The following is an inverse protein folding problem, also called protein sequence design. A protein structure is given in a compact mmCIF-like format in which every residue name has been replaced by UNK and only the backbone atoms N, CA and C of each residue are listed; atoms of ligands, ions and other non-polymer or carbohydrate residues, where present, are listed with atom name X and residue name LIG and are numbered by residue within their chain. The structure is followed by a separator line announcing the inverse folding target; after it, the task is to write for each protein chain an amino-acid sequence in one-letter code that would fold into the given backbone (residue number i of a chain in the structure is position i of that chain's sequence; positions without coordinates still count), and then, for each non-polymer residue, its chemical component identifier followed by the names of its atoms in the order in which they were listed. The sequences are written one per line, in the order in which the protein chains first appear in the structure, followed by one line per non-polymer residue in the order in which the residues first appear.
data_IF_925073719475
#
_entry.id   IF_925073719475
#
_cell.length_a   1.000
_cell.length_b   1.000
_cell.length_c   1.000
_cell.angle_alpha   90.00
_cell.angle_beta   90.00
_cell.angle_gamma   90.00
#
_symmetry.space_group_name_H-M   'P 1'
#
loop_
_entity.id
_entity.type
_entity.pdbx_description
1 polymer ?
#
# COMPACT_ATOMS: atom_id res chain seq x y z
N UNK A 1 7.48 2.73 -21.67
CA UNK A 1 8.64 1.96 -22.01
C UNK A 1 8.28 0.98 -21.20
N UNK A 2 7.75 -0.38 -20.72
CA UNK A 2 7.25 -1.48 -21.74
C UNK A 2 6.14 -1.49 -21.20
N UNK A 3 4.49 -1.89 -22.34
CA UNK A 3 3.76 -2.24 -21.25
C UNK A 3 3.30 -3.55 -21.58
N UNK A 4 4.91 -4.43 -22.11
CA UNK A 4 4.92 -5.94 -21.43
C UNK A 4 5.76 -6.40 -19.99
N UNK A 5 4.92 -7.22 -19.87
CA UNK A 5 5.55 -7.70 -18.40
C UNK A 5 6.14 -9.02 -18.74
N UNK A 6 7.38 -9.31 -18.90
CA UNK A 6 8.57 -10.48 -19.08
C UNK A 6 7.92 -11.60 -18.16
N UNK A 7 7.57 -11.82 -16.80
CA UNK A 7 7.62 -12.65 -15.73
C UNK A 7 5.77 -12.91 -15.55
N UNK A 8 5.06 -12.10 -16.47
CA UNK A 8 3.65 -12.68 -16.46
C UNK A 8 2.65 -12.04 -16.08
N UNK A 9 1.36 -12.22 -15.83
CA UNK A 9 0.75 -11.44 -14.73
C UNK A 9 0.16 -11.30 -13.16
N UNK A 10 0.94 -12.49 -13.19
CA UNK A 10 1.23 -12.49 -11.48
C UNK A 10 1.72 -11.33 -10.90
N UNK A 11 1.68 -11.00 -9.44
CA UNK A 11 1.77 -9.74 -9.20
C UNK A 11 3.36 -10.98 -8.71
N UNK A 12 4.81 -10.02 -8.35
CA UNK A 12 6.00 -10.83 -8.03
C UNK A 12 5.79 -10.07 -6.62
N UNK A 13 6.52 -10.61 -5.76
CA UNK A 13 7.14 -10.99 -4.87
C UNK A 13 6.92 -9.31 -4.08
N UNK A 14 7.49 -8.70 -4.47
CA UNK A 14 7.49 -7.25 -3.64
C UNK A 14 6.18 -6.55 -3.98
N UNK A 15 5.22 -6.89 -5.24
CA UNK A 15 4.40 -6.27 -4.94
C UNK A 15 3.23 -6.84 -4.31
N UNK A 16 3.32 -8.13 -4.13
CA UNK A 16 2.46 -8.81 -3.24
C UNK A 16 2.84 -8.33 -1.50
N UNK A 17 4.41 -8.31 -1.38
CA UNK A 17 4.39 -7.75 0.20
C UNK A 17 4.03 -6.24 0.38
N UNK A 18 3.97 -5.37 -0.15
CA UNK A 18 3.09 -3.95 -0.53
C UNK A 18 1.61 -4.61 -0.32
N UNK A 19 0.94 -5.38 -1.21
CA UNK A 19 -0.45 -5.70 -0.85
C UNK A 19 -0.67 -6.13 0.35
N UNK A 20 0.19 -6.95 1.14
CA UNK A 20 -0.41 -7.23 2.21
C UNK A 20 0.00 -6.22 3.74
N UNK A 21 0.91 -5.22 3.01
CA UNK A 21 1.60 -4.34 4.14
C UNK A 21 0.55 -3.44 4.34
N UNK A 22 0.22 -3.13 2.91
CA UNK A 22 -1.23 -1.98 2.82
C UNK A 22 -2.23 -2.75 3.68
N UNK A 23 -2.71 -4.06 3.58
CA UNK A 23 -4.09 -4.89 3.88
C UNK A 23 -4.10 -4.36 6.00
N UNK A 24 -2.80 -5.22 6.02
CA UNK A 24 -3.11 -4.92 7.75
C UNK A 24 -3.03 -3.65 8.08
N UNK A 25 -2.34 -2.74 7.09
CA UNK A 25 -2.12 -1.21 8.07
C UNK A 25 -3.59 -0.63 7.51
N UNK A 26 -4.41 -0.64 6.51
CA UNK A 26 -5.90 -0.57 6.37
C UNK A 26 -6.59 -1.28 7.74
N UNK A 27 -6.38 -2.66 7.98
CA UNK A 27 -7.02 -3.04 9.00
C UNK A 27 -6.78 -2.73 10.38
N UNK A 28 -5.32 -2.02 10.94
CA UNK A 28 -5.00 -1.38 12.10
C UNK A 28 -5.55 0.08 12.44
N UNK A 29 -6.20 0.80 10.48
CA UNK A 29 -6.35 1.88 10.59
C UNK A 29 -7.93 2.09 11.27
N UNK A 30 -8.84 1.04 10.82
CA UNK A 30 -9.96 0.86 11.16
C UNK A 30 -10.32 0.57 12.31
N UNK A 31 -9.65 -0.03 12.95
CA UNK A 31 -9.82 -0.22 14.30
C UNK A 31 -9.25 0.51 15.45
N UNK A 32 -8.01 1.38 14.73
CA UNK A 32 -7.42 2.54 15.67
C UNK A 32 -8.95 4.28 15.63
N UNK A 33 -9.34 4.31 14.46
CA UNK A 33 -10.34 5.13 14.60
C UNK A 33 -11.23 4.90 15.69
N UNK A 34 -11.78 3.47 15.23
CA UNK A 34 -12.72 3.69 16.21
C UNK A 34 -11.82 3.56 17.72
N UNK A 35 -11.05 3.17 18.21
CA UNK A 35 -10.43 3.51 19.10
C UNK A 35 -10.22 4.94 19.85
N UNK A 36 -9.93 5.62 19.08
CA UNK A 36 -9.65 7.11 19.24
C UNK A 36 -11.28 7.88 19.62
N UNK A 37 -12.11 7.54 18.86
CA UNK A 37 -13.73 7.96 18.84
C UNK A 37 -14.03 7.54 20.31
N UNK A 38 -13.80 6.21 20.33
CA UNK A 38 -14.26 5.39 21.78
C UNK A 38 -13.86 5.91 22.88
N UNK A 39 -12.30 6.49 23.13
CA UNK A 39 -11.76 6.70 24.11
C UNK A 39 -11.91 8.39 24.21
N UNK A 40 -12.26 9.18 23.18
CA UNK A 40 -12.32 10.39 23.27
C UNK A 40 -14.00 10.74 24.06
N UNK A 41 -15.00 9.54 23.45
CA UNK A 41 -16.33 9.85 24.18
C UNK A 41 -16.50 9.82 25.33
N UNK A 42 -16.13 8.29 26.03
CA UNK A 42 -16.24 7.62 26.92
C UNK A 42 -15.25 8.26 28.00
N UNK A 43 -14.18 8.67 27.99
CA UNK A 43 -13.48 9.43 28.97
C UNK A 43 -14.36 10.85 29.19
N UNK A 44 -15.09 11.49 28.44
CA UNK A 44 -15.81 12.58 28.70
C UNK A 44 -17.27 12.10 29.47
N UNK A 45 -17.70 10.96 28.85
CA UNK A 45 -19.19 10.43 29.74
C UNK A 45 -18.70 10.16 31.05
N UNK A 46 -17.73 9.72 31.34
CA UNK A 46 -16.96 9.04 32.71
C UNK A 46 -16.92 9.90 33.40
N UNK A 47 -16.82 10.88 32.91
CA UNK A 47 -16.21 12.36 33.57
C UNK A 47 -17.45 13.06 34.08
N UNK A 48 -18.16 13.13 33.18
CA UNK A 48 -19.58 13.97 33.26
C UNK A 48 -20.12 12.93 34.51
N UNK A 49 -20.51 11.56 34.70
CA UNK A 49 -20.91 10.91 35.27
C UNK A 49 -20.61 10.67 36.57
N UNK A 50 -19.28 10.88 36.76
CA UNK A 50 -18.70 11.02 37.86
C UNK A 50 -19.01 12.67 38.40
N UNK A 51 -18.89 13.89 37.82
CA UNK A 51 -19.29 15.01 38.19
C UNK A 51 -20.48 15.07 38.69
N UNK A 52 -21.37 14.24 37.56
CA UNK A 52 -22.94 14.65 38.33
C UNK A 52 -23.16 14.07 39.58
N UNK A 53 -22.59 12.76 39.99
CA UNK A 53 -22.63 12.26 41.24
C UNK A 53 -21.98 13.18 42.67
N UNK A 54 -21.06 13.83 42.30
CA UNK A 54 -20.49 14.64 43.64
C UNK A 54 -20.75 15.84 43.58
N UNK A 55 -21.21 16.79 42.13
CA UNK A 55 -21.29 18.04 41.84
C UNK A 55 -22.86 18.51 41.82
N UNK A 56 -23.50 17.27 41.28
CA UNK A 56 -24.96 17.41 40.29
C UNK A 56 -24.70 18.25 39.54
N UNK A 57 -23.48 18.06 38.22
CA UNK A 57 -23.47 18.83 37.37
C UNK A 57 -24.16 17.84 36.34
N UNK A 58 -24.95 18.70 35.01
CA UNK A 58 -25.49 18.50 34.04
C UNK A 58 -24.45 17.40 33.04
N UNK A 59 -24.92 16.11 32.55
CA UNK A 59 -24.10 15.96 31.76
C UNK A 59 -24.18 16.29 30.34
N UNK A 60 -22.90 16.45 29.53
CA UNK A 60 -22.38 17.31 28.41
C UNK A 60 -23.00 16.01 27.14
N UNK A 61 -23.09 15.04 27.38
CA UNK A 61 -23.62 14.37 26.46
C UNK A 61 -24.29 12.91 26.68
N UNK A 62 -26.06 13.73 26.88
CA UNK A 62 -26.86 12.43 26.85
C UNK A 62 -27.27 11.59 26.37
N UNK A 63 -27.60 10.21 26.68
CA UNK A 63 -27.93 9.29 25.61
C UNK A 63 -28.17 8.99 24.08
N UNK A 64 -29.25 10.23 24.44
CA UNK A 64 -30.03 10.37 22.97
C UNK A 64 -29.33 11.55 22.04
N UNK A 65 -28.14 11.92 22.51
CA UNK A 65 -27.38 13.27 21.43
C UNK A 65 -27.47 13.06 20.19
N UNK A 66 -28.25 13.65 19.41
CA UNK A 66 -27.94 13.47 17.74
C UNK A 66 -26.19 14.26 17.55
N UNK A 67 -25.80 13.77 16.19
CA UNK A 67 -24.55 13.91 16.09
C UNK A 67 -23.47 14.03 16.71
N UNK A 68 -23.29 13.37 17.62
CA UNK A 68 -22.27 13.03 18.76
C UNK A 68 -20.73 13.14 18.52
N UNK A 69 -20.17 12.84 18.04
CA UNK A 69 -19.15 12.99 17.27
C UNK A 69 -18.69 14.00 16.71
N UNK A 70 -19.49 15.11 15.87
CA UNK A 70 -19.31 16.66 15.55
C UNK A 70 -19.37 17.41 16.81
N UNK A 71 -20.14 17.40 17.65
CA UNK A 71 -20.39 17.34 19.33
C UNK A 71 -18.90 17.22 20.04
N UNK A 72 -18.68 16.47 20.04
CA UNK A 72 -17.70 15.84 20.68
C UNK A 72 -16.08 16.39 20.21
N UNK A 73 -16.05 16.30 18.98
CA UNK A 73 -14.48 17.00 18.37
C UNK A 73 -14.69 18.51 18.79
N UNK A 74 -15.72 18.85 18.83
CA UNK A 74 -16.02 20.86 19.07
C UNK A 74 -15.30 21.07 20.29
N UNK A 75 -16.46 20.04 21.34
CA UNK A 75 -16.02 19.92 22.66
C UNK A 75 -14.21 19.79 23.53
N UNK A 76 -13.27 18.87 22.41
CA UNK A 76 -12.06 18.60 23.15
C UNK A 76 -11.58 20.12 21.73
N UNK A 77 -11.87 20.42 20.87
CA UNK A 77 -10.95 21.81 20.92
C UNK A 77 -11.39 23.12 21.64
N UNK A 78 -12.74 23.24 22.27
CA UNK A 78 -12.75 23.72 23.50
C UNK A 78 -12.03 23.58 24.78
N UNK A 79 -11.97 23.00 24.91
CA UNK A 79 -11.06 22.52 26.52
C UNK A 79 -9.97 22.00 26.06
N UNK A 80 -8.89 22.23 25.11
CA UNK A 80 -7.38 22.67 24.25
C UNK A 80 -6.88 21.30 24.40
N UNK A 81 -7.95 19.94 24.32
CA UNK A 81 -7.31 18.83 24.06
C UNK A 81 -7.39 18.41 23.15
N UNK A 82 -7.58 19.02 21.91
CA UNK A 82 -7.34 19.11 20.49
C UNK A 82 -6.97 20.31 19.87
N UNK A 83 -5.95 20.48 18.58
CA UNK A 83 -6.14 21.68 18.45
C UNK A 83 -7.36 22.31 17.27
N UNK A 84 -7.22 23.03 16.32
CA UNK A 84 -7.94 23.18 15.33
C UNK A 84 -7.45 22.06 13.87
N UNK A 85 -6.43 22.06 14.33
CA UNK A 85 -5.28 21.21 12.54
C UNK A 85 -5.90 19.75 13.43
N UNK A 86 -5.72 19.64 14.39
CA UNK A 86 -5.27 18.17 14.97
C UNK A 86 -7.15 17.34 14.95
N UNK A 87 -7.83 18.29 14.92
CA UNK A 87 -9.14 18.31 14.64
C UNK A 87 -9.57 17.60 13.41
N UNK A 88 -8.77 18.58 12.14
CA UNK A 88 -8.94 18.48 11.06
C UNK A 88 -8.34 17.29 10.20
N UNK A 89 -7.33 16.94 10.75
CA UNK A 89 -6.46 15.35 10.10
C UNK A 89 -7.31 14.76 11.32
N UNK A 90 -7.71 14.54 12.38
CA UNK A 90 -8.69 13.36 12.69
C UNK A 90 -9.88 13.19 11.84
N UNK A 91 -10.20 14.46 11.45
CA UNK A 91 -11.31 14.38 10.34
C UNK A 91 -10.93 13.85 8.76
N UNK A 92 -9.77 14.27 8.23
CA UNK A 92 -9.69 13.49 7.39
C UNK A 92 -8.90 12.02 7.79
N UNK A 93 -8.54 11.83 8.60
CA UNK A 93 -8.31 10.08 8.71
C UNK A 93 -9.63 9.41 9.11
N UNK A 94 -10.55 9.84 9.52
CA UNK A 94 -11.73 9.18 9.35
C UNK A 94 -12.56 8.97 7.77
N UNK A 95 -12.38 10.17 7.32
CA UNK A 95 -12.56 10.27 5.75
C UNK A 95 -11.82 9.12 5.10
N UNK A 96 -10.88 9.09 5.15
CA UNK A 96 -10.00 7.94 4.85
C UNK A 96 -10.41 6.37 5.25
N UNK A 97 -10.52 6.46 6.44
CA UNK A 97 -11.16 4.95 7.11
C UNK A 97 -12.50 4.78 6.12
N UNK A 98 -13.32 5.54 5.94
CA UNK A 98 -14.52 5.51 5.01
C UNK A 98 -14.17 5.17 3.55
N UNK A 99 -12.93 5.72 3.09
CA UNK A 99 -12.44 5.00 1.52
C UNK A 99 -12.04 3.65 1.56
N UNK A 100 -11.13 3.73 2.75
CA UNK A 100 -11.25 1.75 3.06
C UNK A 100 -12.04 1.17 3.33
N UNK A 101 -12.91 1.28 4.08
CA UNK A 101 -14.40 0.59 3.73
C UNK A 101 -15.33 0.06 2.71
N UNK A 102 -14.67 1.52 1.90
CA UNK A 102 -16.16 1.61 0.60
C UNK A 102 -15.35 1.40 -0.71
N UNK A 103 -14.15 1.23 -0.86
CA UNK A 103 -13.43 1.15 -1.87
C UNK A 103 -11.80 0.86 -1.78
N UNK A 104 -12.05 -0.23 -1.67
CA UNK A 104 -10.14 -1.31 -1.28
C UNK A 104 -9.78 -1.07 -2.36
N UNK A 105 -10.16 -1.62 -3.58
CA UNK A 105 -10.34 -1.93 -4.65
C UNK A 105 -9.17 -0.96 -5.01
N UNK A 106 -9.67 0.72 -5.12
CA UNK A 106 -8.93 1.57 -5.44
C UNK A 106 -7.88 2.00 -4.91
N UNK A 107 -7.70 1.77 -3.23
CA UNK A 107 -6.56 2.07 -2.91
C UNK A 107 -5.42 0.83 -3.01
N UNK A 108 -5.67 -0.34 -3.63
CA UNK A 108 -4.40 -1.26 -3.82
C UNK A 108 -4.32 -1.09 -5.73
N UNK A 109 -5.16 -1.13 -6.65
CA UNK A 109 -5.49 -0.47 -8.01
C UNK A 109 -3.86 -0.18 -8.58
N UNK A 110 -2.89 -0.10 -8.21
CA UNK A 110 -1.42 0.59 -8.49
C UNK A 110 -0.52 0.10 -8.59
N UNK A 111 -0.97 -1.79 -8.14
CA UNK A 111 -0.31 -2.82 -7.50
C UNK A 111 -0.50 -3.18 -8.92
N UNK A 112 -1.55 -3.36 -9.43
CA UNK A 112 -2.14 -4.86 -10.54
C UNK A 112 -0.99 -4.48 -11.49
N UNK A 113 -1.04 -5.23 -12.41
CA UNK A 113 0.01 -5.83 -13.39
C UNK A 113 -0.44 -5.70 -14.91
N UNK A 114 -1.43 -5.70 -14.95
CA UNK A 114 -2.51 -5.78 -15.90
C UNK A 114 -2.39 -4.18 -16.69
N UNK A 115 -2.42 -3.84 -17.99
CA UNK A 115 -2.45 -2.70 -18.73
C UNK A 115 -4.18 -1.92 -18.97
N UNK A 116 -4.86 -2.87 -18.39
CA UNK A 116 -6.05 -1.61 -17.90
C UNK A 116 -6.36 -0.96 -16.75
N UNK A 117 -5.89 -1.87 -15.93
CA UNK A 117 -5.88 -1.21 -14.67
C UNK A 117 -4.89 0.19 -14.26
N UNK A 118 -3.72 -0.20 -14.81
CA UNK A 118 -3.27 1.14 -15.03
C UNK A 118 -3.44 2.60 -15.89
N UNK A 119 -4.12 2.31 -16.94
CA UNK A 119 -4.96 3.16 -17.42
C UNK A 119 -5.70 4.08 -16.50
N UNK A 120 -6.60 2.83 -15.99
CA UNK A 120 -7.60 3.52 -15.30
C UNK A 120 -7.68 4.36 -13.91
N UNK A 121 -6.37 3.90 -12.99
CA UNK A 121 -5.14 4.36 -12.35
C UNK A 121 -5.21 5.88 -12.60
N UNK A 122 -5.04 6.39 -13.70
CA UNK A 122 -4.29 7.71 -14.24
C UNK A 122 -5.28 8.69 -13.99
N UNK A 123 -6.66 8.37 -14.22
CA UNK A 123 -7.88 9.17 -13.94
C UNK A 123 -8.76 9.18 -13.35
N UNK A 124 -8.99 8.49 -12.46
CA UNK A 124 -10.39 8.47 -11.12
C UNK A 124 -9.71 7.91 -10.03
N UNK A 125 -8.78 7.31 -9.33
CA UNK A 125 -8.89 6.49 -8.35
C UNK A 125 -8.66 7.35 -7.32
N UNK A 126 -9.06 6.91 -5.66
CA UNK A 126 -8.48 7.19 -4.95
C UNK A 126 -7.13 6.43 -4.50
N UNK A 127 -6.03 7.06 -4.11
CA UNK A 127 -4.89 7.01 -3.73
C UNK A 127 -4.45 6.59 -2.09
N UNK A 128 -4.10 5.35 -1.55
CA UNK A 128 -3.81 4.91 -0.66
C UNK A 128 -2.63 5.83 -0.28
N UNK A 129 -2.86 6.40 0.97
CA UNK A 129 -2.39 7.27 1.84
C UNK A 129 -1.72 6.87 2.64
N UNK A 130 -0.28 6.74 2.71
CA UNK A 130 0.51 6.57 3.37
C UNK A 130 1.43 7.18 5.22
N UNK A 131 1.62 6.47 5.59
CA UNK A 131 1.38 6.92 7.34
C UNK A 131 0.23 7.18 7.86
N UNK A 132 -0.66 7.58 7.68
CA UNK A 132 -2.03 7.45 8.18
C UNK A 132 -1.92 6.79 9.63
N UNK A 133 -1.22 5.66 9.70
CA UNK A 133 -1.73 4.57 11.18
C UNK A 133 -0.95 5.35 12.03
N UNK A 134 0.24 6.10 11.72
CA UNK A 134 1.88 6.57 12.70
C UNK A 134 0.98 7.69 13.46
N UNK A 135 0.38 8.27 12.74
CA UNK A 135 -0.80 9.68 12.76
C UNK A 135 -1.61 9.28 14.10
N UNK A 136 -2.23 8.37 13.42
CA UNK A 136 -3.13 7.84 14.37
C UNK A 136 -2.62 7.32 15.63
N UNK A 137 -1.76 6.51 15.77
CA UNK A 137 -0.84 5.86 17.28
C UNK A 137 0.05 7.19 18.03
N UNK A 138 0.08 8.72 17.31
CA UNK A 138 0.38 9.75 17.75
C UNK A 138 -0.99 10.11 18.44
N UNK A 139 -1.91 10.65 17.73
CA UNK A 139 -3.04 10.93 18.33
C UNK A 139 -3.30 9.70 19.68
N UNK A 140 -3.52 8.89 19.14
CA UNK A 140 -3.88 8.10 20.41
C UNK A 140 -3.03 8.23 22.35
N UNK A 141 -1.42 8.46 21.53
CA UNK A 141 -0.65 8.80 22.98
C UNK A 141 -1.22 10.01 23.46
N UNK A 142 -1.10 11.26 22.63
CA UNK A 142 -1.39 12.79 22.56
C UNK A 142 -3.03 12.53 23.76
N UNK A 143 -3.80 12.24 23.18
CA UNK A 143 -5.19 12.07 23.84
C UNK A 143 -4.91 11.42 25.51
N UNK A 144 -4.21 10.00 25.32
CA UNK A 144 -4.09 9.78 26.56
C UNK A 144 -3.07 11.03 27.68
N UNK A 145 -2.13 11.28 27.08
CA UNK A 145 -1.37 12.27 28.18
C UNK A 145 -2.46 13.50 27.86
N UNK A 146 -3.27 14.23 27.69
CA UNK A 146 -3.83 15.82 27.53
C UNK A 146 -4.87 15.07 28.30
N UNK A 147 -5.75 14.41 28.64
CA UNK A 147 -6.62 13.61 29.36
C UNK A 147 -5.89 13.20 31.04
N UNK A 148 -5.31 12.86 30.90
CA UNK A 148 -4.33 12.37 32.18
C UNK A 148 -4.34 13.90 33.81
N UNK A 149 -4.57 13.52 34.18
CA UNK A 149 -4.50 13.89 35.35
C UNK A 149 -6.26 14.93 35.44
N UNK A 150 -7.22 15.43 34.50
CA UNK A 150 -8.10 15.96 34.01
C UNK A 150 -9.62 15.33 34.00
N UNK A 151 -9.42 14.59 33.66
CA UNK A 151 -10.29 13.11 33.17
C UNK A 151 -10.28 12.09 34.14
N UNK A 152 -11.78 11.32 34.32
CA UNK A 152 -11.52 9.41 34.46
C UNK A 152 -11.67 8.57 33.43
N UNK A 153 -10.80 7.62 33.51
CA UNK A 153 -10.34 6.65 32.25
C UNK A 153 -11.22 5.07 32.90
N UNK A 154 -12.24 5.00 32.17
CA UNK A 154 -12.94 4.16 32.25
C UNK A 154 -11.83 2.73 31.52
N UNK A 155 -11.61 1.64 32.07
CA UNK A 155 -10.62 0.26 31.11
C UNK A 155 -11.61 -0.05 29.93
N UNK A 156 -11.48 0.08 28.97
CA UNK A 156 -11.51 -0.67 27.46
C UNK A 156 -11.16 -2.30 27.11
N UNK A 157 -12.38 -2.81 27.81
CA UNK A 157 -12.66 -4.37 27.35
C UNK A 157 -12.15 -4.38 25.90
N UNK A 158 -12.91 -3.85 25.42
CA UNK A 158 -12.46 -3.76 23.38
C UNK A 158 -10.92 -4.27 23.14
N UNK A 159 -10.10 -2.86 23.68
CA UNK A 159 -8.92 -2.64 23.47
C UNK A 159 -8.29 -3.73 24.15
N UNK A 160 -8.53 -4.00 25.24
CA UNK A 160 -8.32 -5.10 25.84
C UNK A 160 -7.85 -6.69 25.29
N UNK A 161 -9.09 -6.70 24.82
CA UNK A 161 -9.55 -8.02 23.87
C UNK A 161 -8.84 -8.04 22.46
N UNK A 162 -8.20 -7.12 21.62
CA UNK A 162 -7.25 -6.45 21.07
C UNK A 162 -6.19 -6.50 20.64
N UNK A 163 -5.59 -6.43 21.78
CA UNK A 163 -4.18 -5.94 22.53
C UNK A 163 -3.00 -7.12 22.07
N UNK A 164 -3.65 -8.77 21.75
CA UNK A 164 -2.78 -9.50 20.99
C UNK A 164 -3.14 -9.53 19.63
N UNK A 165 -3.91 -8.86 18.93
CA UNK A 165 -3.92 -8.99 17.34
C UNK A 165 -3.41 -7.71 17.06
N UNK A 166 -3.37 -6.85 18.04
CA UNK A 166 -2.55 -5.48 17.80
C UNK A 166 -1.21 -5.75 17.61
N UNK A 167 -0.48 -6.28 19.11
CA UNK A 167 0.54 -6.64 18.48
C UNK A 167 1.41 -7.34 17.52
N UNK A 168 0.41 -8.42 17.16
CA UNK A 168 0.35 -9.65 15.97
C UNK A 168 0.64 -8.53 14.48
N UNK A 169 -0.32 -7.35 14.23
CA UNK A 169 -0.35 -7.19 13.25
C UNK A 169 0.94 -5.77 13.18
N UNK A 170 1.69 -5.50 14.37
CA UNK A 170 2.57 -4.63 14.22
C UNK A 170 4.12 -5.46 13.76
N UNK A 171 3.81 -6.09 15.08
CA UNK A 171 5.44 -7.54 14.24
C UNK A 171 5.34 -7.84 13.03
N UNK A 172 3.69 -7.63 12.42
CA UNK A 172 4.09 -8.25 10.79
C UNK A 172 4.41 -7.18 9.78
N UNK A 173 3.87 -6.26 10.11
CA UNK A 173 3.99 -4.99 9.55
C UNK A 173 5.52 -4.53 9.78
N UNK A 174 6.04 -4.98 10.52
CA UNK A 174 7.91 -4.54 10.67
C UNK A 174 8.78 -5.22 10.03
N UNK A 175 8.04 -7.15 9.89
CA UNK A 175 8.71 -7.52 8.93
C UNK A 175 8.76 -7.41 7.82
N UNK A 176 7.49 -7.24 7.27
CA UNK A 176 6.47 -7.11 5.72
C UNK A 176 7.61 -5.66 5.39
N UNK A 177 7.50 -4.85 6.22
CA UNK A 177 8.70 -3.32 5.67
C UNK A 177 9.94 -3.59 5.72
N UNK A 178 10.58 -4.67 6.67
CA UNK A 178 11.70 -4.72 5.81
C UNK A 178 12.12 -5.90 4.68
N UNK A 179 10.98 -6.49 4.28
CA UNK A 179 11.28 -7.53 3.32
C UNK A 179 11.04 -6.31 1.95
N UNK A 180 10.08 -5.67 2.48
CA UNK A 180 9.59 -4.71 0.72
C UNK A 180 11.15 -3.58 0.25
N UNK A 181 11.20 -3.13 1.52
CA UNK A 181 12.93 -2.31 1.35
C UNK A 181 13.98 -3.30 0.66
N UNK A 182 14.44 -4.22 1.24
CA UNK A 182 15.06 -5.35 0.53
C UNK A 182 14.78 -5.75 -0.94
N UNK A 183 13.36 -5.91 -1.53
CA UNK A 183 13.16 -6.66 -2.72
C UNK A 183 13.27 -5.31 -3.19
N UNK A 184 12.94 -4.04 -2.90
CA UNK A 184 13.25 -2.89 -3.41
C UNK A 184 14.52 -2.37 -4.07
N UNK A 185 15.60 -2.83 -3.15
CA UNK A 185 17.18 -2.93 -3.50
C UNK A 185 17.03 -3.72 -4.83
N UNK A 186 16.65 -5.36 -4.53
CA UNK A 186 17.27 -6.07 -5.17
C UNK A 186 16.72 -5.66 -6.90
N UNK A 187 15.14 -5.06 -6.91
CA UNK A 187 14.63 -4.30 -7.92
C UNK A 187 15.31 -3.05 -8.84
N UNK A 188 15.82 -2.60 -7.92
CA UNK A 188 16.92 -1.53 -8.49
C UNK A 188 17.97 -1.85 -9.26
N UNK A 189 18.94 -2.70 -8.34
CA UNK A 189 20.04 -2.97 -8.89
C UNK A 189 19.78 -3.75 -10.28
N UNK A 190 18.52 -4.99 -10.33
CA UNK A 190 18.25 -5.52 -11.77
C UNK A 190 17.67 -4.34 -12.70
N UNK A 191 17.10 -3.58 -12.26
CA UNK A 191 16.85 -2.54 -13.14
C UNK A 191 18.05 -1.84 -13.60
N UNK A 192 19.20 -1.27 -13.14
CA UNK A 192 20.57 -1.23 -13.24
C UNK A 192 20.83 -2.00 -14.28
N UNK A 193 21.04 -3.42 -14.16
CA UNK A 193 21.56 -4.30 -14.71
C UNK A 193 21.15 -4.02 -16.24
N UNK A 194 19.91 -4.15 -16.57
CA UNK A 194 18.58 -4.11 -17.73
C UNK A 194 19.26 -3.15 -18.05
N UNK A 195 19.60 -1.63 -17.50
CA UNK A 195 19.74 -0.80 -18.62
C UNK A 195 21.25 -0.22 -18.97
N UNK A 196 22.34 -1.17 -18.40
CA UNK A 196 23.18 -1.01 -18.21
C UNK A 196 23.51 -2.16 -20.01
N UNK A 197 22.76 -3.49 -20.24
CA UNK A 197 22.70 -4.21 -21.16
C UNK A 197 22.43 -3.92 -22.00
N UNK A 198 21.12 -2.94 -22.04
CA UNK A 198 20.20 -2.34 -23.28
C UNK A 198 21.42 -1.40 -24.21
N UNK A 199 21.89 -0.44 -22.76
CA UNK A 199 22.87 0.54 -23.69
C UNK A 199 24.32 0.40 -24.33
N UNK A 200 24.70 -0.99 -23.41
CA UNK A 200 25.71 -1.77 -24.14
C UNK A 200 25.40 -2.43 -25.69
N UNK A 201 24.27 -2.88 -25.91
CA UNK A 201 23.87 -2.80 -27.31
C UNK A 201 23.76 -1.39 -28.02
N UNK A 202 24.20 -1.46 -29.04
CA UNK A 202 24.46 -0.83 -30.08
C UNK A 202 23.36 -0.40 -30.51
N UNK A 203 22.94 1.13 -30.77
CA UNK A 203 21.77 1.12 -31.45
C UNK A 203 21.59 0.85 -32.62
N UNK A 204 22.87 0.49 -33.33
CA UNK A 204 23.18 0.24 -34.62
C UNK A 204 22.48 -1.51 -34.62
N UNK A 205 23.06 -2.38 -33.62
CA UNK A 205 22.72 -3.59 -33.75
C UNK A 205 21.10 -4.06 -33.31
N UNK A 206 21.08 -3.30 -32.21
CA UNK A 206 19.35 -3.20 -31.95
C UNK A 206 18.49 -2.80 -33.19
N UNK A 207 19.12 -2.07 -34.27
CA UNK A 207 18.41 -1.41 -35.28
C UNK A 207 18.33 -2.37 -36.71
N UNK A 208 19.37 -3.16 -36.55
CA UNK A 208 19.93 -4.16 -37.57
C UNK A 208 18.77 -5.59 -37.10
N UNK A 209 18.90 -5.87 -36.07
CA UNK A 209 18.42 -6.90 -35.37
C UNK A 209 16.64 -6.80 -35.69
N UNK A 210 16.36 -5.82 -35.04
CA UNK A 210 15.08 -5.85 -34.99
C UNK A 210 14.22 -6.24 -34.14
N UNK A 211 14.32 -6.88 -32.65
CA UNK A 211 14.11 -7.80 -32.00
C UNK A 211 12.41 -7.47 -31.84
N UNK A 212 11.92 -6.23 -31.83
CA UNK A 212 10.25 -6.51 -31.89
C UNK A 212 9.73 -6.33 -32.99
N UNK A 213 10.48 -6.63 -34.22
CA UNK A 213 9.80 -6.67 -35.32
C UNK A 213 8.58 -7.66 -35.77
N UNK A 214 7.43 -7.37 -36.29
CA UNK A 214 5.80 -8.76 -36.36
C UNK A 214 6.94 -9.81 -36.80
N UNK A 215 7.98 -9.69 -38.37
CA UNK A 215 8.01 -10.75 -39.17
C UNK A 215 9.00 -12.10 -37.92
N UNK A 216 9.25 -11.54 -36.87
CA UNK A 216 10.14 -12.39 -35.91
C UNK A 216 8.74 -13.29 -35.20
N UNK A 217 7.56 -13.03 -35.54
CA UNK A 217 6.56 -13.86 -35.38
C UNK A 217 5.90 -14.45 -36.38
N UNK A 218 5.28 -15.87 -36.08
CA UNK A 218 4.23 -16.14 -36.82
C UNK A 218 3.06 -15.65 -37.09
N UNK A 219 1.89 -16.34 -37.70
CA UNK A 219 0.53 -15.51 -37.48
C UNK A 219 -0.10 -16.25 -35.85
N UNK A 220 0.42 -17.30 -35.19
CA UNK A 220 0.02 -18.04 -34.48
C UNK A 220 0.85 -17.36 -33.11
N UNK A 221 1.56 -16.43 -33.17
CA UNK A 221 2.33 -15.99 -31.93
C UNK A 221 3.70 -16.50 -31.60
N UNK A 222 4.15 -17.99 -32.32
CA UNK A 222 4.99 -18.53 -32.06
C UNK A 222 6.17 -17.74 -33.05
N UNK A 223 7.41 -17.90 -32.38
CA UNK A 223 8.59 -17.39 -33.85
C UNK A 223 8.84 -17.92 -34.45
N UNK A 224 9.11 -16.89 -35.89
CA UNK A 224 9.51 -17.91 -37.02
C UNK A 224 10.89 -18.02 -36.98
N UNK A 225 11.72 -18.73 -37.77
CA UNK A 225 12.59 -18.85 -38.22
C UNK A 225 13.86 -17.74 -38.19
N UNK A 226 13.61 -16.56 -38.56
CA UNK A 226 13.91 -15.28 -38.35
C UNK A 226 14.20 -14.68 -36.77
N UNK A 227 13.03 -15.12 -36.39
CA UNK A 227 12.76 -14.53 -34.76
C UNK A 227 13.96 -15.69 -34.06
N UNK A 228 14.03 -16.99 -34.80
CA UNK A 228 14.84 -17.66 -33.83
C UNK A 228 16.35 -17.17 -34.01
N UNK A 229 16.89 -16.47 -34.90
CA UNK A 229 17.85 -16.33 -35.42
C UNK A 229 18.20 -14.81 -35.12
N UNK A 230 17.26 -14.18 -34.76
CA UNK A 230 17.46 -12.82 -34.03
C UNK A 230 17.60 -13.25 -32.60
N UNK A 231 17.13 -14.56 -31.67
CA UNK A 231 17.27 -14.30 -30.40
C UNK A 231 18.20 -14.89 -30.65
N UNK A 232 19.11 -15.90 -30.94
CA UNK A 232 20.18 -16.57 -31.36
C UNK A 232 21.54 -15.46 -30.89
N UNK A 233 21.01 -14.51 -31.95
CA UNK A 233 22.41 -13.30 -32.25
C UNK A 233 22.40 -12.54 -30.76
N UNK A 234 21.02 -12.47 -30.12
CA UNK A 234 20.74 -11.67 -29.01
C UNK A 234 21.51 -12.71 -27.62
N UNK A 235 21.64 -13.61 -27.64
CA UNK A 235 22.46 -14.68 -26.92
C UNK A 235 23.69 -14.64 -27.35
N UNK A 236 24.29 -14.19 -28.27
CA UNK A 236 25.81 -14.33 -28.75
C UNK A 236 26.57 -13.40 -27.93
N UNK A 237 25.51 -12.12 -28.10
CA UNK A 237 25.84 -10.98 -27.21
C UNK A 237 26.10 -10.64 -26.12
N UNK A 238 26.05 -11.96 -25.59
CA UNK A 238 25.48 -12.06 -24.02
C UNK A 238 24.91 -11.55 -22.89
N UNK A 239 23.41 -11.11 -23.84
CA UNK A 239 22.49 -10.31 -23.18
C UNK A 239 21.47 -11.29 -22.36
N UNK A 240 21.42 -10.67 -21.35
CA UNK A 240 20.16 -11.95 -20.09
C UNK A 240 19.05 -11.62 -20.61
N UNK A 241 18.80 -12.84 -20.33
CA UNK A 241 17.51 -13.83 -20.60
C UNK A 241 16.22 -12.18 -20.18
N UNK A 242 16.03 -11.58 -18.92
CA UNK A 242 15.46 -10.34 -18.95
C UNK A 242 15.43 -9.33 -20.21
N UNK A 243 16.48 -8.99 -20.34
CA UNK A 243 16.64 -8.35 -21.74
C UNK A 243 16.38 -8.33 -22.74
N UNK A 244 16.82 -9.66 -23.38
CA UNK A 244 16.12 -10.55 -24.45
C UNK A 244 14.15 -10.73 -24.40
N UNK A 245 14.00 -10.74 -23.43
CA UNK A 245 12.41 -10.73 -23.09
C UNK A 245 11.87 -9.63 -23.04
N UNK A 246 12.34 -8.24 -22.89
CA UNK A 246 11.88 -6.83 -22.96
C UNK A 246 11.92 -6.52 -24.52
N UNK A 247 13.09 -6.72 -25.19
CA UNK A 247 13.31 -6.33 -26.34
C UNK A 247 12.54 -7.06 -27.24
N UNK A 248 11.98 -8.40 -27.01
CA UNK A 248 11.32 -9.17 -27.95
C UNK A 248 9.72 -9.23 -28.04
N UNK A 249 9.60 -9.30 -26.09
CA UNK A 249 8.13 -9.28 -25.99
C UNK A 249 7.99 -10.55 -26.05
N UNK A 250 8.85 -11.51 -25.01
CA UNK A 250 8.52 -13.21 -25.32
C UNK A 250 8.74 -13.29 -23.87
N UNK A 251 7.40 -14.34 -22.94
CA UNK A 251 7.67 -14.85 -21.75
C UNK A 251 8.83 -14.91 -21.32
N UNK A 252 9.92 -14.48 -20.07
CA UNK A 252 11.05 -15.15 -19.84
C UNK A 252 11.18 -16.37 -19.63
N UNK A 253 9.87 -17.36 -19.59
CA UNK A 253 9.85 -18.80 -19.27
C UNK A 253 9.95 -19.35 -20.94
N UNK A 254 9.51 -18.94 -21.71
CA UNK A 254 10.22 -19.14 -23.04
C UNK A 254 11.17 -19.03 -23.75
N UNK A 255 12.04 -17.75 -23.14
CA UNK A 255 13.43 -17.88 -23.58
C UNK A 255 14.23 -18.25 -22.84
N UNK A 256 13.72 -18.28 -21.34
CA UNK A 256 14.57 -19.94 -20.81
C UNK A 256 14.93 -21.11 -21.00
N UNK A 257 13.60 -21.10 -21.74
CA UNK A 257 13.19 -22.62 -22.35
C UNK A 257 14.51 -22.74 -23.39
N UNK A 258 14.49 -21.65 -24.10
CA UNK A 258 15.18 -21.54 -25.85
C UNK A 258 16.99 -21.27 -25.34
N UNK A 259 16.78 -20.76 -24.67
CA UNK A 259 18.42 -20.58 -24.38
C UNK A 259 19.08 -22.19 -24.07
N UNK A 260 18.00 -22.55 -23.38
CA UNK A 260 18.85 -24.10 -22.35
C UNK A 260 18.40 -24.74 -23.78
N UNK A 261 18.00 -24.82 -25.18
CA UNK A 261 17.97 -25.94 -26.07
C UNK A 261 19.26 -25.65 -26.79
N UNK A 262 19.39 -23.92 -27.16
CA UNK A 262 20.63 -23.24 -27.52
C UNK A 262 21.80 -23.61 -27.07
N UNK A 263 22.25 -23.83 -25.70
CA UNK A 263 23.56 -24.26 -24.76
C UNK A 263 23.72 -25.69 -25.10
N UNK A 264 22.88 -26.87 -25.67
CA UNK A 264 22.70 -28.40 -26.11
C UNK A 264 23.45 -28.32 -27.53
#
# INVERSE_FOLDING_TARGET
MFSFNPRGENLRALEQNILKFRAFEMVMILFYVEEIKSIALRTIKVTDKWNNLLSNKEERFPDNTKKIYKKLWKLLVTENILSTEEKDDIESIIDYRNDIAHSIEELVFDLNVDSYSKSHVKFAGKKYEHGVLERLKKYKELMYKRFSGKYVFEINMKSVLFAQAERTYLIELAKIDKKIRRLLELRKVENKKIECEVKQLNELDITKLQPWHPKNFRPNRQLSPQGIKCMHMLFSLNVSNITVSYLMRISLKSISKRKRIWLK
#
